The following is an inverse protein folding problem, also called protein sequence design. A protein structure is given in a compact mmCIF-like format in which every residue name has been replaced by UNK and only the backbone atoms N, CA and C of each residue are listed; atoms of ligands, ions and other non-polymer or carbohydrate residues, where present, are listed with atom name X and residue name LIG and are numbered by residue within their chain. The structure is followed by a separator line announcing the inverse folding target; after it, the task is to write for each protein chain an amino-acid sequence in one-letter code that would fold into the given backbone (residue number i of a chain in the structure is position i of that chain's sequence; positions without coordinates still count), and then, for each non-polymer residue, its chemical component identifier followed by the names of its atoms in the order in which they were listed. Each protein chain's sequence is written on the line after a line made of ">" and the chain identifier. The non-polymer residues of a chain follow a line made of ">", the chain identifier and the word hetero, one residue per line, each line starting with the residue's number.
data_IF_261698530815
#
_entry.id   IF_261698530815
#
_cell.length_a   1.000
_cell.length_b   1.000
_cell.length_c   1.000
_cell.angle_alpha   90.00
_cell.angle_beta   90.00
_cell.angle_gamma   90.00
#
_symmetry.space_group_name_H-M   'P 1'
#
loop_
_entity.id
_entity.type
_entity.pdbx_description
1 polymer ?
#
# COMPACT_ATOMS: atom_id res chain seq x y z
N UNK A 1 7.83 7.50 -0.10
CA UNK A 1 8.81 7.62 1.94
C UNK A 1 8.88 8.98 2.14
N UNK A 2 9.57 9.82 1.81
CA UNK A 2 9.59 11.01 2.57
C UNK A 2 8.32 11.73 3.51
N UNK A 3 7.55 11.90 2.75
CA UNK A 3 6.33 12.34 3.25
C UNK A 3 5.94 11.51 5.01
N UNK A 4 6.16 10.24 4.19
CA UNK A 4 5.43 9.26 5.59
C UNK A 4 6.43 9.42 6.75
N UNK A 5 7.62 9.40 6.48
CA UNK A 5 8.86 10.00 7.58
C UNK A 5 8.83 11.04 8.10
N UNK A 6 8.27 12.13 7.53
CA UNK A 6 7.80 13.06 8.08
C UNK A 6 6.71 13.73 8.67
N UNK A 7 5.81 12.43 8.57
CA UNK A 7 4.63 12.35 9.03
C UNK A 7 3.18 13.30 8.50
N UNK A 8 3.25 12.92 7.33
CA UNK A 8 2.43 13.78 6.54
C UNK A 8 1.75 12.41 5.61
N UNK A 9 0.48 11.88 6.25
CA UNK A 9 0.46 10.71 5.91
C UNK A 9 -0.91 11.10 4.97
N UNK A 10 -1.32 12.18 5.47
CA UNK A 10 -2.09 12.90 4.04
C UNK A 10 -1.55 12.71 2.79
N UNK A 11 -0.81 13.26 2.67
CA UNK A 11 0.46 13.44 1.47
C UNK A 11 0.91 11.75 1.19
N UNK A 12 1.17 10.82 1.81
CA UNK A 12 1.94 9.80 1.72
C UNK A 12 0.26 8.75 1.00
N UNK A 13 -0.62 8.89 0.90
CA UNK A 13 -1.55 8.10 0.74
C UNK A 13 -1.87 8.97 -0.65
N UNK A 14 -2.21 10.88 -0.86
CA UNK A 14 -2.37 11.00 -2.35
C UNK A 14 -1.00 10.20 -3.13
N UNK A 15 0.11 10.22 -2.70
CA UNK A 15 1.20 10.02 -3.72
C UNK A 15 1.31 8.31 -4.38
N UNK A 16 0.99 7.61 -3.08
CA UNK A 16 1.19 6.14 -3.54
C UNK A 16 0.15 5.59 -4.00
N UNK A 17 -1.53 5.91 -3.53
CA UNK A 17 -2.30 5.68 -4.55
C UNK A 17 -2.08 5.24 -5.40
N UNK A 18 -2.23 6.49 -6.82
CA UNK A 18 -1.39 6.14 -8.16
C UNK A 18 -1.19 5.46 -8.55
N UNK A 19 0.28 5.24 -7.48
CA UNK A 19 1.96 4.39 -7.74
C UNK A 19 1.16 2.52 -7.74
N UNK A 20 0.62 2.51 -6.81
CA UNK A 20 0.35 1.30 -6.22
C UNK A 20 -0.02 0.62 -7.70
N UNK A 21 -1.15 0.94 -8.74
CA UNK A 21 -1.73 0.31 -9.58
C UNK A 21 -0.99 0.08 -10.89
N UNK A 22 0.32 0.59 -10.78
CA UNK A 22 1.34 0.46 -12.20
C UNK A 22 2.59 0.04 -11.20
N UNK A 23 2.93 -0.20 -10.36
CA UNK A 23 3.98 -0.75 -9.53
C UNK A 23 4.02 -2.18 -10.19
N UNK A 24 3.09 -3.29 -10.21
CA UNK A 24 3.15 -4.26 -11.19
C UNK A 24 3.60 -4.16 -12.36
N UNK A 25 3.85 -3.17 -13.42
CA UNK A 25 4.33 -2.89 -14.68
C UNK A 25 5.91 -2.61 -14.37
N UNK A 26 6.24 -1.81 -13.92
CA UNK A 26 8.16 -1.02 -13.47
C UNK A 26 9.09 -2.54 -12.89
N UNK A 27 8.39 -4.39 -13.26
CA UNK A 27 9.33 -4.99 -12.86
C UNK A 27 10.10 -5.07 -11.67
N UNK A 28 9.28 -4.71 -10.20
CA UNK A 28 9.37 -4.79 -9.03
C UNK A 28 9.54 -5.96 -8.37
N UNK A 29 10.51 -6.33 -7.58
CA UNK A 29 10.47 -7.55 -6.83
C UNK A 29 8.82 -7.75 -5.84
N UNK A 30 8.56 -8.98 -5.49
CA UNK A 30 7.48 -8.88 -4.25
C UNK A 30 7.78 -7.89 -3.20
N UNK A 31 9.14 -8.16 -2.92
CA UNK A 31 9.35 -7.01 -1.57
C UNK A 31 9.07 -6.16 -1.73
N UNK A 32 9.43 -5.23 -2.64
CA UNK A 32 9.72 -3.88 -3.33
C UNK A 32 8.08 -3.27 -2.91
N UNK A 33 7.04 -4.43 -3.31
CA UNK A 33 4.97 -4.13 -3.66
C UNK A 33 4.98 -4.19 -2.74
N UNK A 34 5.46 -5.31 -1.62
CA UNK A 34 5.11 -4.76 -0.10
C UNK A 34 5.26 -3.92 0.82
N UNK A 35 6.42 -3.12 0.29
CA UNK A 35 6.65 -2.15 1.11
C UNK A 35 5.78 -1.42 0.62
N UNK A 36 5.47 -1.02 -0.31
CA UNK A 36 4.40 0.04 -1.15
C UNK A 36 3.20 -0.28 -0.33
N UNK A 37 2.28 -1.60 -0.36
CA UNK A 37 1.00 -1.44 -0.04
C UNK A 37 0.91 -0.92 1.73
N UNK A 38 2.49 -1.52 2.23
CA UNK A 38 1.95 -1.37 3.82
C UNK A 38 2.43 -0.26 4.32
N UNK A 39 3.18 0.69 3.57
CA UNK A 39 3.27 1.80 4.03
C UNK A 39 2.01 3.03 3.37
N UNK A 40 0.86 2.32 2.87
CA UNK A 40 0.38 2.94 1.99
C UNK A 40 -1.02 2.91 3.36
N UNK A 41 -1.39 1.44 3.50
CA UNK A 41 -2.26 1.03 4.76
C UNK A 41 -1.90 1.37 5.97
N UNK A 42 -0.39 1.75 6.04
CA UNK A 42 -0.24 2.77 7.73
C UNK A 42 -0.12 4.22 7.76
N UNK A 43 -0.38 4.29 6.33
CA UNK A 43 -0.52 6.10 6.41
C UNK A 43 -1.97 5.86 5.74
N UNK A 44 -3.24 5.52 5.50
CA UNK A 44 -4.40 5.33 5.41
C UNK A 44 -4.94 5.51 7.06
N UNK A 45 -4.33 4.57 7.88
CA UNK A 45 -4.47 4.19 9.20
C UNK A 45 -4.20 5.14 10.04
N UNK A 46 -3.01 5.72 9.89
CA UNK A 46 -2.78 7.18 10.76
C UNK A 46 -3.18 8.39 10.57
N UNK A 47 -3.48 9.19 8.90
CA UNK A 47 -4.39 10.05 8.46
C UNK A 47 -6.06 9.88 9.03
N UNK A 48 -6.30 8.74 9.98
CA UNK A 48 -7.65 8.33 10.28
C UNK A 48 -8.88 8.06 9.38
N UNK A 49 -7.91 8.01 7.62
CA UNK A 49 -8.80 6.97 6.63
C UNK A 49 -9.42 5.33 6.95
N UNK A 50 -9.71 5.23 7.98
CA UNK A 50 -9.91 3.70 8.37
C UNK A 50 -10.79 2.94 7.35
N UNK A 51 -11.78 3.13 6.58
CA UNK A 51 -12.59 2.25 5.53
C UNK A 51 -11.56 1.88 4.65
N UNK A 52 -10.43 3.10 4.40
CA UNK A 52 -8.93 2.61 2.94
C UNK A 52 -8.28 1.78 3.75
N UNK A 53 -8.37 1.95 4.79
CA UNK A 53 -6.88 0.74 5.05
C UNK A 53 -7.43 0.01 5.53
N UNK A 54 -8.57 -0.68 5.81
CA UNK A 54 -9.17 -1.92 5.90
C UNK A 54 -9.72 -2.80 4.19
N UNK A 55 -9.96 -1.92 3.64
CA UNK A 55 -10.18 -2.31 2.40
C UNK A 55 -8.40 -2.63 1.47
N UNK A 56 -7.52 -2.10 2.00
CA UNK A 56 -6.75 -2.14 1.62
C UNK A 56 -5.60 -3.53 1.73
N UNK A 57 -5.97 -3.70 2.90
CA UNK A 57 -5.40 -5.04 4.24
C UNK A 57 -6.41 -6.22 3.39
N UNK A 58 -7.55 -6.25 3.17
CA UNK A 58 -8.29 -7.27 2.41
C UNK A 58 -7.95 -7.74 1.82
N UNK A 59 -7.41 -6.31 0.48
CA UNK A 59 -6.73 -6.63 -1.19
C UNK A 59 -5.56 -7.25 -0.98
N UNK A 60 -4.64 -7.25 0.08
CA UNK A 60 -3.79 -7.65 0.52
C UNK A 60 -3.61 -9.13 0.80
N UNK A 61 -4.52 -9.52 1.93
CA UNK A 61 -4.88 -10.74 2.26
C UNK A 61 -5.27 -11.58 0.81
N UNK A 62 -5.87 -11.17 -0.11
CA UNK A 62 -6.26 -11.52 -1.03
C UNK A 62 -5.54 -12.00 -2.12
N UNK A 63 -4.40 -10.94 -1.91
CA UNK A 63 -2.59 -11.27 -3.18
C UNK A 63 -1.89 -12.26 -2.33
N UNK A 64 -2.00 -11.83 -1.53
CA UNK A 64 -1.25 -13.50 -0.51
C UNK A 64 -1.95 -14.76 -0.71
N UNK A 65 -3.30 -15.22 -0.88
CA UNK A 65 -3.91 -16.38 -0.95
C UNK A 65 -3.73 -16.92 -1.86
N UNK A 66 -3.70 -15.97 -2.94
CA UNK A 66 -3.30 -16.62 -4.43
C UNK A 66 -2.08 -17.27 -4.89
N UNK A 67 -1.50 -17.15 -4.22
CA UNK A 67 0.47 -17.60 -4.24
C UNK A 67 0.35 -19.21 -3.57
N UNK A 68 -0.36 -19.52 -2.74
CA UNK A 68 -0.96 -20.76 -2.33
C UNK A 68 -1.44 -21.97 -2.93
N UNK A 69 -2.60 -21.59 -3.93
CA UNK A 69 -2.84 -21.88 -4.90
C UNK A 69 -2.29 -22.43 -6.61
N UNK A 70 -1.20 -22.16 -6.70
CA UNK A 70 -0.49 -22.19 -8.34
C UNK A 70 0.66 -22.83 -8.12
#
# INVERSE_FOLDING_TARGET
>A
MAAFADGDYAQTVELLRPIRHIAHRFGGSHAQRDVIDLTLIEAAARDGQQSLADALRAERALQAGGALTA
#
